data_IF_571640490355
#
_entry.id   IF_571640490355
#
_cell.length_a   1.000
_cell.length_b   1.000
_cell.length_c   1.000
_cell.angle_alpha   90.00
_cell.angle_beta   90.00
_cell.angle_gamma   90.00
#
_symmetry.space_group_name_H-M   'P 1'
#
loop_
_entity.id
_entity.type
_entity.pdbx_description
1 polymer ?
#
# COMPACT_ATOMS: atom_id res chain seq x y z
N UNK A 1 11.27 5.11 -17.11
CA UNK A 1 12.06 6.27 -16.24
C UNK A 1 10.87 7.21 -15.84
N UNK A 2 9.60 7.66 -16.93
CA UNK A 2 8.75 8.24 -16.47
C UNK A 2 7.77 8.35 -15.07
N UNK A 3 7.44 7.04 -14.98
CA UNK A 3 7.04 6.18 -13.57
C UNK A 3 7.93 6.31 -12.27
N UNK A 4 8.82 6.39 -12.18
CA UNK A 4 10.63 6.86 -11.53
C UNK A 4 10.01 8.20 -10.83
N UNK A 5 10.17 8.96 -11.91
CA UNK A 5 9.91 10.87 -11.78
C UNK A 5 9.10 10.75 -11.04
N UNK A 6 7.53 10.32 -11.56
CA UNK A 6 6.80 11.01 -10.82
C UNK A 6 6.91 9.97 -9.19
N UNK A 7 6.85 8.86 -9.24
CA UNK A 7 6.81 8.68 -7.66
C UNK A 7 8.12 9.30 -7.13
N UNK A 8 9.25 9.74 -7.22
CA UNK A 8 9.99 10.42 -6.65
C UNK A 8 9.60 11.84 -6.37
N UNK A 9 8.86 12.47 -7.62
CA UNK A 9 8.30 14.02 -6.88
C UNK A 9 6.49 14.02 -6.20
N UNK A 10 6.40 12.46 -5.99
CA UNK A 10 5.40 12.46 -5.13
C UNK A 10 6.03 12.75 -3.60
N UNK A 11 7.12 11.94 -3.39
CA UNK A 11 8.14 12.11 -1.92
C UNK A 11 8.45 13.16 -1.78
N UNK A 12 9.16 14.04 -2.93
CA UNK A 12 10.30 15.05 -2.50
C UNK A 12 9.77 16.03 -2.75
N UNK A 13 8.15 16.44 -3.32
CA UNK A 13 7.80 17.96 -3.45
C UNK A 13 6.52 18.13 -2.65
N UNK A 14 6.37 17.25 -1.65
CA UNK A 14 5.13 17.54 -0.46
C UNK A 14 5.69 16.90 0.96
N UNK A 15 5.66 18.15 2.09
CA UNK A 15 5.92 18.32 2.85
C UNK A 15 5.19 16.97 4.24
N UNK A 16 6.25 15.90 4.56
CA UNK A 16 5.41 15.01 5.53
C UNK A 16 5.64 13.63 4.90
N UNK A 17 5.06 12.72 5.63
CA UNK A 17 4.84 11.67 4.91
C UNK A 17 3.37 10.70 5.12
N UNK A 18 3.55 10.03 3.64
CA UNK A 18 2.24 8.99 4.03
C UNK A 18 2.30 8.13 5.25
N UNK A 19 1.26 8.30 6.08
CA UNK A 19 0.16 6.82 6.79
C UNK A 19 -0.42 6.48 5.25
N UNK A 20 -0.22 4.94 5.63
CA UNK A 20 -1.52 4.05 4.89
C UNK A 20 -1.78 2.68 5.80
N UNK A 21 -2.61 2.89 5.51
CA UNK A 21 -3.73 1.69 6.43
C UNK A 21 -4.01 0.79 5.01
N UNK A 22 -3.75 -0.82 6.11
CA UNK A 22 -4.51 -1.44 5.43
C UNK A 22 -5.44 -2.25 5.40
N UNK A 23 -6.64 -2.92 5.10
CA UNK A 23 -7.67 -3.39 5.69
C UNK A 23 -7.66 -4.82 4.18
N UNK A 24 -7.96 -5.79 5.41
CA UNK A 24 -7.94 -7.51 4.79
C UNK A 24 -9.00 -7.80 4.94
N UNK A 25 -9.58 -8.38 3.61
CA UNK A 25 -10.57 -9.29 3.44
C UNK A 25 -10.07 -10.41 3.02
N UNK A 26 -10.71 -11.87 3.57
CA UNK A 26 -10.31 -13.05 2.86
C UNK A 26 -11.49 -13.52 2.06
N UNK A 27 -11.45 -13.54 0.79
CA UNK A 27 -12.73 -14.59 0.17
C UNK A 27 -12.24 -16.03 -0.57
N UNK A 28 -12.12 -16.78 0.05
CA UNK A 28 -11.88 -18.17 -0.60
C UNK A 28 -10.00 -17.98 -0.50
N UNK A 29 -9.09 -18.51 -2.08
CA UNK A 29 -8.03 -18.45 -2.10
C UNK A 29 -7.77 -17.02 -2.66
N UNK A 30 -8.54 -15.91 -2.10
CA UNK A 30 -8.25 -14.62 -2.39
C UNK A 30 -7.99 -13.55 -0.72
N UNK A 31 -7.05 -12.85 -1.15
CA UNK A 31 -6.82 -11.75 -0.26
C UNK A 31 -7.21 -10.49 -1.21
N UNK A 32 -8.21 -9.53 -0.62
CA UNK A 32 -9.25 -8.12 -0.81
C UNK A 32 -7.31 -7.08 0.15
N UNK A 33 -6.97 -6.47 -0.51
CA UNK A 33 -6.61 -5.37 0.00
C UNK A 33 -7.23 -3.87 -0.05
N UNK A 34 -8.09 -3.58 1.15
CA UNK A 34 -8.17 -2.26 0.62
C UNK A 34 -6.97 -1.07 1.47
N UNK A 35 -6.43 -0.64 0.82
CA UNK A 35 -5.48 0.59 1.21
C UNK A 35 -6.28 1.99 1.11
N UNK A 36 -5.85 2.56 2.19
CA UNK A 36 -6.18 4.11 2.80
C UNK A 36 -4.91 4.65 2.79
N UNK A 37 -4.47 6.03 1.99
CA UNK A 37 -3.64 6.91 2.47
C UNK A 37 -3.59 8.18 3.12
N UNK A 38 -2.77 8.73 3.82
CA UNK A 38 -3.18 9.90 4.37
C UNK A 38 -1.58 10.62 5.08
N UNK A 39 -1.88 12.23 4.90
CA UNK A 39 -0.39 12.85 5.66
C UNK A 39 -0.37 12.28 6.79
N UNK A 40 0.42 11.90 7.74
CA UNK A 40 1.31 11.23 8.73
C UNK A 40 1.14 13.01 9.23
N UNK A 41 0.38 13.18 10.28
CA UNK A 41 0.69 14.44 11.46
C UNK A 41 0.81 14.12 13.06
N UNK A 42 1.17 14.08 13.16
CA UNK A 42 1.62 13.62 14.74
C UNK A 42 0.86 14.06 15.82
N UNK A 43 -0.09 15.11 15.76
CA UNK A 43 -1.33 15.77 16.80
C UNK A 43 -2.37 14.95 16.20
N UNK A 44 -2.55 14.23 15.07
CA UNK A 44 -3.92 13.50 14.69
C UNK A 44 -4.96 15.19 13.92
N UNK A 45 -4.02 16.22 13.57
CA UNK A 45 -5.45 16.75 12.52
C UNK A 45 -5.57 16.09 11.19
N UNK A 46 -6.40 16.98 10.20
CA UNK A 46 -6.63 16.88 8.72
C UNK A 46 -5.57 17.17 8.32
N UNK A 47 -5.15 16.82 6.98
CA UNK A 47 -4.81 17.24 6.09
C UNK A 47 -5.10 17.88 5.31
N UNK A 48 -5.42 19.30 5.27
CA UNK A 48 -5.47 20.38 4.32
C UNK A 48 -4.90 20.34 3.09
N UNK A 49 -3.28 19.97 2.80
CA UNK A 49 -2.97 19.74 1.43
C UNK A 49 -3.88 18.49 0.70
N UNK A 50 -4.40 17.46 1.17
CA UNK A 50 -5.03 16.50 0.65
C UNK A 50 -4.18 15.52 -0.35
N UNK A 51 -2.78 15.54 -0.13
CA UNK A 51 -1.29 14.91 -0.59
C UNK A 51 -1.63 13.36 -0.63
N UNK A 52 -1.21 12.83 -1.69
CA UNK A 52 -1.69 11.85 -2.37
C UNK A 52 0.38 10.98 -2.67
N UNK A 53 0.47 9.90 -2.28
CA UNK A 53 1.99 9.67 -2.29
C UNK A 53 1.66 8.69 -3.13
N UNK A 54 2.60 8.14 -4.35
CA UNK A 54 3.06 7.32 -5.47
C UNK A 54 3.33 5.99 -4.19
N UNK A 55 2.96 4.94 -3.58
CA UNK A 55 3.66 4.21 -2.92
C UNK A 55 3.60 2.62 -3.39
N UNK A 56 5.23 2.47 -3.48
CA UNK A 56 5.55 0.93 -4.03
C UNK A 56 5.16 -0.18 -2.95
N UNK A 57 4.57 -1.22 -3.23
CA UNK A 57 3.93 -1.96 -2.26
C UNK A 57 4.71 -3.21 -2.19
N UNK A 58 4.76 -3.96 -1.91
CA UNK A 58 4.79 -5.45 -1.87
C UNK A 58 4.26 -6.46 -0.59
N UNK A 59 4.19 -7.93 -1.48
CA UNK A 59 3.91 -8.51 -0.52
C UNK A 59 4.45 -10.03 -0.67
N UNK A 60 4.64 -10.64 0.37
CA UNK A 60 4.81 -12.36 0.38
C UNK A 60 3.73 -12.82 1.60
N UNK A 61 3.65 -14.13 1.11
CA UNK A 61 2.89 -15.16 2.01
C UNK A 61 3.44 -15.97 3.00
N UNK A 62 3.09 -16.31 3.61
CA UNK A 62 3.45 -17.16 4.74
C UNK A 62 3.82 -18.39 4.01
N UNK A 63 4.04 -19.20 3.06
CA UNK A 63 4.30 -19.89 2.35
C UNK A 63 5.70 -20.04 2.20
N UNK A 64 6.11 -18.51 2.00
CA UNK A 64 7.19 -18.44 1.26
C UNK A 64 7.52 -16.93 1.70
N UNK A 65 7.68 -16.57 2.89
CA UNK A 65 7.92 -15.44 3.40
C UNK A 65 9.50 -14.12 3.13
N UNK A 66 10.04 -15.00 2.39
CA UNK A 66 11.21 -14.29 2.06
C UNK A 66 11.33 -13.80 0.28
N UNK A 67 10.39 -14.15 -0.04
CA UNK A 67 10.21 -14.07 -1.62
C UNK A 67 9.07 -13.28 -1.42
N UNK A 68 9.36 -11.89 -2.53
CA UNK A 68 8.19 -10.76 -2.85
C UNK A 68 7.12 -11.62 -4.34
N UNK A 69 5.96 -11.98 -3.64
CA UNK A 69 5.40 -12.55 -4.76
C UNK A 69 4.27 -11.84 -5.64
N UNK A 70 4.16 -10.20 -4.75
CA UNK A 70 3.15 -9.57 -5.21
C UNK A 70 4.12 -8.44 -5.49
N UNK A 71 3.98 -7.36 -6.65
CA UNK A 71 4.23 -6.03 -6.54
C UNK A 71 3.36 -4.72 -6.68
N UNK A 72 2.70 -3.95 -6.21
CA UNK A 72 1.60 -3.07 -6.43
C UNK A 72 2.11 -1.42 -6.14
N UNK A 73 1.48 -0.82 -6.79
CA UNK A 73 1.65 0.53 -6.53
C UNK A 73 0.05 1.70 -6.36
N UNK A 74 0.15 1.66 -5.25
CA UNK A 74 -0.86 2.74 -4.71
C UNK A 74 -0.23 3.82 -5.69
N UNK A 75 -1.95 4.57 -6.23
CA UNK A 75 -1.65 5.78 -6.98
C UNK A 75 -3.14 6.47 -6.50
N UNK A 76 -3.89 6.13 -5.91
CA UNK A 76 -5.07 7.32 -5.10
C UNK A 76 -5.25 6.83 -3.66
N UNK A 77 -5.81 8.11 -3.10
CA UNK A 77 -6.31 8.10 -2.06
C UNK A 77 -6.52 7.09 -1.46
N UNK A 78 -7.77 6.21 -1.96
CA UNK A 78 -8.36 4.85 -2.16
C UNK A 78 -8.21 3.94 -2.24
N UNK A 79 -7.39 2.78 -2.67
CA UNK A 79 -7.12 1.82 -3.74
C UNK A 79 -7.39 0.15 -3.71
N UNK A 80 -8.24 -0.56 -3.83
CA UNK A 80 -8.10 -1.71 -3.82
C UNK A 80 -7.36 -2.67 -4.68
N UNK A 81 -6.58 -3.92 -4.41
CA UNK A 81 -5.82 -4.82 -4.68
C UNK A 81 -6.08 -6.60 -4.33
N UNK A 82 -6.55 -7.25 -5.53
CA UNK A 82 -6.89 -8.24 -5.09
C UNK A 82 -5.55 -9.32 -5.37
N UNK A 83 -5.50 -10.25 -4.24
CA UNK A 83 -4.30 -11.20 -4.36
C UNK A 83 -4.73 -12.48 -4.54
N UNK A 84 -4.29 -13.02 -5.41
CA UNK A 84 -5.06 -14.44 -6.00
C UNK A 84 -3.88 -15.51 -5.44
N UNK A 85 -4.76 -17.23 -5.07
CA UNK A 85 -3.47 -17.90 -4.17
C UNK A 85 -3.20 -18.07 -3.07
N UNK A 86 -3.52 -17.36 -1.82
CA UNK A 86 -3.46 -17.03 -0.69
C UNK A 86 -4.87 -18.06 0.04
N UNK A 87 -4.31 -19.27 0.56
CA UNK A 87 -5.13 -19.87 1.10
C UNK A 87 -5.31 -19.13 2.41
N UNK A 88 -7.19 -19.61 3.01
CA UNK A 88 -7.64 -18.74 3.71
C UNK A 88 -6.54 -18.80 4.94
N UNK A 89 -5.72 -19.77 5.57
CA UNK A 89 -5.13 -20.38 6.64
C UNK A 89 -3.49 -18.77 6.52
N UNK A 90 -3.42 -18.58 5.63
CA UNK A 90 -1.96 -18.35 4.77
C UNK A 90 -1.85 -16.74 5.68
N UNK A 91 -1.41 -16.27 6.55
CA UNK A 91 -0.58 -15.01 6.94
C UNK A 91 -0.26 -14.38 5.57
N UNK A 92 -0.62 -12.46 5.30
CA UNK A 92 0.30 -11.88 4.07
C UNK A 92 0.87 -11.44 4.94
N UNK A 93 2.48 -10.73 4.31
CA UNK A 93 2.90 -9.85 5.22
C UNK A 93 3.53 -8.85 3.50
N UNK A 94 2.67 -7.69 4.52
CA UNK A 94 2.26 -6.33 3.34
C UNK A 94 3.75 -5.51 3.67
N UNK A 95 4.81 -5.00 2.75
CA UNK A 95 5.82 -3.89 2.97
C UNK A 95 6.16 -3.06 1.94
N UNK A 96 6.40 -1.79 2.42
CA UNK A 96 6.42 -0.72 2.14
C UNK A 96 7.53 0.27 2.07
#
# INVERSE_FOLDING_TARGET
LKDVKTLMSSWTKQMGFPLVSVQQTVDGNKRVLKLTQKRFIADGTADENNSVWQVPITASTSADPSVIKHRMLMKEREQEFVIEGVKPDEWLKVMM
#
